data_IF_079778941165
#
_entry.id   IF_079778941165
#
_cell.length_a   1.000
_cell.length_b   1.000
_cell.length_c   1.000
_cell.angle_alpha   90.00
_cell.angle_beta   90.00
_cell.angle_gamma   90.00
#
_symmetry.space_group_name_H-M   'P 1'
#
loop_
_entity.id
_entity.type
_entity.pdbx_description
1 polymer ?
#
# COMPACT_ATOMS: atom_id res chain seq x y z
N UNK A 1 9.04 -13.87 -8.50
CA UNK A 1 7.86 -13.68 -8.30
C UNK A 1 7.85 -12.52 -7.31
N UNK A 2 6.80 -11.29 -7.16
CA UNK A 2 7.40 -10.77 -6.19
C UNK A 2 6.40 -11.09 -5.36
N UNK A 3 6.46 -11.61 -3.78
CA UNK A 3 5.83 -11.81 -2.91
C UNK A 3 5.38 -11.02 -1.26
N UNK A 4 6.55 -9.79 -1.70
CA UNK A 4 6.29 -8.62 -0.77
C UNK A 4 6.72 -7.82 -0.90
N UNK A 5 6.26 -5.92 -0.95
CA UNK A 5 7.00 -5.17 -0.93
C UNK A 5 7.37 -4.58 0.29
N UNK A 6 9.04 -4.42 0.50
CA UNK A 6 9.74 -3.84 1.71
C UNK A 6 8.62 -3.19 2.74
N UNK A 7 8.79 -3.30 3.87
CA UNK A 7 7.63 -2.35 5.04
C UNK A 7 8.70 -0.94 4.99
N UNK A 8 9.39 -0.39 4.78
CA UNK A 8 10.41 0.67 4.60
C UNK A 8 9.52 2.23 2.97
N UNK A 9 8.77 1.00 2.51
CA UNK A 9 7.96 1.71 1.52
C UNK A 9 6.93 2.76 2.16
N UNK A 10 6.42 3.37 3.60
CA UNK A 10 5.79 3.97 4.37
C UNK A 10 6.77 5.38 4.63
N UNK A 11 8.15 5.03 4.65
CA UNK A 11 9.49 6.45 4.79
C UNK A 11 9.30 6.70 3.18
N UNK A 12 8.81 6.55 2.05
CA UNK A 12 9.37 7.05 1.20
C UNK A 12 8.03 8.51 0.60
N UNK A 13 8.65 9.80 1.02
CA UNK A 13 8.11 11.16 1.06
C UNK A 13 7.62 11.47 0.16
N UNK A 14 8.20 11.05 -0.94
CA UNK A 14 7.72 11.74 -2.40
C UNK A 14 7.13 10.15 -3.27
N UNK A 15 6.76 9.35 -2.95
CA UNK A 15 5.99 8.77 -3.73
C UNK A 15 4.35 8.83 -3.91
N UNK A 16 4.33 9.28 -4.32
CA UNK A 16 3.14 9.54 -5.22
C UNK A 16 2.27 8.45 -6.04
N UNK A 17 2.90 7.81 -6.61
CA UNK A 17 1.93 6.77 -7.11
C UNK A 17 2.91 5.42 -7.28
N UNK A 18 1.87 4.61 -7.61
CA UNK A 18 2.33 2.69 -6.62
C UNK A 18 1.65 2.16 -7.68
N UNK A 19 2.45 1.27 -8.56
CA UNK A 19 1.91 0.53 -9.41
C UNK A 19 2.30 -0.73 -9.84
N UNK A 20 1.51 -1.50 -9.18
CA UNK A 20 1.42 -3.31 -9.29
C UNK A 20 0.80 -4.00 -10.46
N UNK A 21 1.93 -4.81 -11.12
CA UNK A 21 1.45 -5.54 -11.99
C UNK A 21 1.85 -6.97 -12.02
N UNK A 22 1.41 -7.64 -12.62
CA UNK A 22 1.82 -8.97 -12.35
C UNK A 22 1.78 -9.70 -11.15
N UNK A 23 1.44 -9.07 -10.11
CA UNK A 23 2.21 -9.43 -8.64
C UNK A 23 1.40 -10.32 -8.03
N UNK A 24 1.04 -11.43 -8.70
CA UNK A 24 0.38 -12.49 -8.46
C UNK A 24 0.45 -13.50 -6.92
N UNK A 25 1.53 -13.52 -6.38
CA UNK A 25 1.80 -13.91 -5.37
C UNK A 25 1.97 -12.39 -3.93
N UNK A 26 1.64 -11.67 -4.70
CA UNK A 26 1.63 -10.31 -3.30
C UNK A 26 0.12 -10.61 -2.49
N UNK A 27 0.87 -10.77 -1.01
CA UNK A 27 -0.59 -11.29 -0.19
C UNK A 27 -0.75 -10.54 0.42
N UNK A 28 -0.32 -8.85 0.89
CA UNK A 28 -0.37 -8.26 1.38
C UNK A 28 0.21 -6.99 1.19
N UNK A 29 -0.23 -5.44 1.31
CA UNK A 29 0.95 -4.55 1.19
C UNK A 29 0.90 -3.63 2.63
N UNK A 30 2.53 -3.34 2.72
CA UNK A 30 2.62 -2.86 4.02
C UNK A 30 1.97 -1.17 3.89
N UNK A 31 2.30 -0.66 5.76
CA UNK A 31 2.32 0.74 5.16
C UNK A 31 2.42 1.49 3.94
N UNK A 32 1.62 2.43 3.30
CA UNK A 32 2.03 2.98 2.12
C UNK A 32 2.23 4.52 2.81
N UNK A 33 2.86 4.91 2.23
CA UNK A 33 3.00 6.59 2.77
C UNK A 33 2.07 7.37 2.50
N UNK A 34 1.96 8.22 2.96
CA UNK A 34 0.84 9.23 3.78
C UNK A 34 0.59 9.96 2.18
N UNK A 35 1.77 10.16 1.76
CA UNK A 35 1.51 10.88 0.15
C UNK A 35 1.50 10.47 -0.79
N UNK A 36 0.80 8.69 -0.66
CA UNK A 36 0.51 8.36 -1.79
C UNK A 36 -0.61 8.58 -2.46
N UNK A 37 -0.76 9.48 -3.63
CA UNK A 37 -2.16 9.78 -4.17
C UNK A 37 -2.47 8.53 -5.10
N UNK A 38 -1.80 7.87 -5.77
CA UNK A 38 -2.51 6.98 -6.88
C UNK A 38 -1.77 5.41 -5.85
N UNK A 39 -3.25 4.34 -6.19
CA UNK A 39 -1.96 3.42 -6.15
C UNK A 39 -2.96 2.05 -7.27
N UNK A 40 -2.48 1.29 -8.29
CA UNK A 40 -3.05 0.68 -8.97
C UNK A 40 -2.22 -0.63 -8.84
N UNK A 41 -3.02 -1.29 -9.53
CA UNK A 41 -3.18 -3.09 -8.98
C UNK A 41 -4.14 -3.58 -10.54
N UNK A 42 -2.70 -4.46 -11.73
CA UNK A 42 -3.53 -4.40 -12.30
C UNK A 42 -2.68 -6.36 -12.07
N UNK A 43 -3.20 -7.30 -12.75
CA UNK A 43 -3.20 -8.93 -12.59
C UNK A 43 -2.89 -9.42 -11.42
N UNK A 44 -3.42 -8.28 -10.41
CA UNK A 44 -2.78 -9.14 -8.97
C UNK A 44 -3.13 -10.19 -8.68
N UNK A 45 -3.57 -10.58 -7.21
CA UNK A 45 -4.35 -11.14 -6.85
C UNK A 45 -5.22 -10.50 -6.02
N UNK A 46 -6.23 -10.89 -5.48
CA UNK A 46 -7.03 -9.96 -4.54
C UNK A 46 -6.17 -9.60 -3.45
N UNK A 47 -5.32 -8.19 -2.82
CA UNK A 47 -4.77 -8.33 -1.67
C UNK A 47 -5.71 -8.33 -0.43
N UNK A 48 -5.18 -8.57 1.20
CA UNK A 48 -6.00 -8.44 2.08
C UNK A 48 -5.75 -7.31 2.71
N UNK A 49 -6.56 -5.64 2.39
CA UNK A 49 -6.01 -4.57 2.65
C UNK A 49 -6.30 -4.90 4.31
N UNK A 50 -5.20 -4.32 5.02
CA UNK A 50 -5.74 -3.56 5.98
C UNK A 50 -5.61 -2.48 6.30
N UNK A 51 -6.26 -1.98 5.78
CA UNK A 51 -6.63 0.08 5.79
C UNK A 51 -7.19 0.08 6.99
N UNK A 52 -6.23 0.50 8.13
CA UNK A 52 -6.82 1.20 9.49
C UNK A 52 -7.18 2.90 9.01
N UNK A 53 -8.17 3.01 9.08
CA UNK A 53 -8.59 4.49 8.61
C UNK A 53 -7.76 5.43 9.89
N UNK A 54 -7.21 6.27 9.51
CA UNK A 54 -6.39 7.09 10.59
C UNK A 54 -7.92 8.05 10.88
N UNK A 55 -9.07 7.36 11.44
CA UNK A 55 -9.80 8.30 12.60
C UNK A 55 -8.88 8.77 13.51
N UNK A 56 -8.70 10.17 13.09
CA UNK A 56 -8.24 11.27 14.23
C UNK A 56 -9.67 11.21 15.26
N UNK A 57 -9.55 10.88 16.28
CA UNK A 57 -10.23 10.59 17.41
C UNK A 57 -9.45 12.10 17.91
N UNK A 58 -10.04 13.28 17.57
CA UNK A 58 -10.01 14.50 18.49
C UNK A 58 -11.33 14.44 19.17
N UNK A 59 -11.69 13.60 19.70
CA UNK A 59 -12.79 14.47 20.99
C UNK A 59 -12.68 14.47 22.02
N UNK A 60 -12.45 15.78 22.65
CA UNK A 60 -12.15 16.37 24.21
C UNK A 60 -12.26 15.41 24.93
#
# INVERSE_FOLDING_TARGET
>A
MIESIPANIEQASWLFCLSLINCKSLQSLPELPLKLYSLKAHVCTPLNTVSRPRTALNTW
#
